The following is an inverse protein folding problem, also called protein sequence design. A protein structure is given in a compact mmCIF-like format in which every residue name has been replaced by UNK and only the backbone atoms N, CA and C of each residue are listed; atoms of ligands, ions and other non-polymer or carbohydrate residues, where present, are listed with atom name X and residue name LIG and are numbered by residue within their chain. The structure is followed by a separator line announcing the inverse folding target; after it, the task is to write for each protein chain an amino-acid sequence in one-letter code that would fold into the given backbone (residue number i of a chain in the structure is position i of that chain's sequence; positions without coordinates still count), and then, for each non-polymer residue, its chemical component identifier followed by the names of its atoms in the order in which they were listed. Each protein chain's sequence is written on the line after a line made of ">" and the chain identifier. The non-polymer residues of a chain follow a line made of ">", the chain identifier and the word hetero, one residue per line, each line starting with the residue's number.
data_IF_691328133978
#
_entry.id   IF_691328133978
#
_cell.length_a   1.000
_cell.length_b   1.000
_cell.length_c   1.000
_cell.angle_alpha   90.00
_cell.angle_beta   90.00
_cell.angle_gamma   90.00
#
_symmetry.space_group_name_H-M   'P 1'
#
loop_
_entity.id
_entity.type
_entity.pdbx_description
1 polymer ?
#
# COMPACT_ATOMS: atom_id res chain seq x y z
N UNK A 1 -14.64 -3.56 -13.87
CA UNK A 1 -14.64 -3.20 -13.03
C UNK A 1 -12.89 -3.12 -12.38
N UNK A 2 -11.82 -3.53 -13.63
CA UNK A 2 -10.05 -3.67 -13.25
C UNK A 2 -10.33 -1.96 -13.50
N UNK A 3 -10.83 -0.93 -13.76
CA UNK A 3 -10.13 -0.08 -14.47
C UNK A 3 -9.85 1.17 -13.13
N UNK A 4 -11.00 0.73 -12.33
CA UNK A 4 -11.34 1.75 -10.97
C UNK A 4 -10.12 0.72 -9.96
N UNK A 5 -9.78 -0.68 -10.04
CA UNK A 5 -8.83 -1.15 -9.33
C UNK A 5 -7.71 0.27 -10.15
N UNK A 6 -7.02 0.27 -11.11
CA UNK A 6 -5.86 0.93 -11.54
C UNK A 6 -5.85 2.42 -11.14
N UNK A 7 -7.03 2.94 -11.31
CA UNK A 7 -6.67 4.27 -11.16
C UNK A 7 -6.55 4.49 -9.98
N UNK A 8 -7.34 3.93 -8.71
CA UNK A 8 -7.52 3.63 -7.46
C UNK A 8 -5.60 3.93 -6.85
N UNK A 9 -5.07 2.79 -7.29
CA UNK A 9 -3.69 2.25 -7.23
C UNK A 9 -3.28 3.27 -7.45
N UNK A 10 -3.00 3.89 -8.56
CA UNK A 10 -2.05 4.76 -9.63
C UNK A 10 -2.46 6.50 -8.54
N UNK A 11 -3.84 6.74 -8.59
CA UNK A 11 -3.83 8.01 -7.48
C UNK A 11 -2.89 7.95 -6.30
N UNK A 12 -3.03 6.57 -5.10
CA UNK A 12 -3.05 6.54 -4.40
C UNK A 12 -1.09 6.36 -4.52
N UNK A 13 -0.35 6.52 -4.84
CA UNK A 13 1.19 6.21 -5.57
C UNK A 13 1.43 7.40 -5.19
N UNK A 14 0.48 8.58 -6.78
CA UNK A 14 0.66 9.89 -6.63
C UNK A 14 0.82 10.90 -5.85
N UNK A 15 -0.49 10.38 -5.14
CA UNK A 15 -0.56 11.32 -3.60
C UNK A 15 0.51 10.95 -2.55
N UNK A 16 0.58 9.54 -2.87
CA UNK A 16 1.46 9.61 -1.47
C UNK A 16 2.88 9.86 -1.50
N UNK A 17 3.14 10.05 -3.18
CA UNK A 17 4.50 10.47 -3.35
C UNK A 17 4.69 12.15 -3.23
N UNK A 18 3.36 12.82 -3.93
CA UNK A 18 3.42 14.01 -3.51
C UNK A 18 3.52 14.50 -1.76
N UNK A 19 2.62 14.04 -1.24
CA UNK A 19 2.83 14.03 0.42
C UNK A 19 3.92 14.00 0.72
N UNK A 20 4.57 13.00 0.61
CA UNK A 20 5.98 12.32 0.97
C UNK A 20 6.77 13.86 0.76
N UNK A 21 7.09 14.49 -0.38
CA UNK A 21 8.02 15.45 -1.16
C UNK A 21 7.12 17.00 -0.28
N UNK A 22 6.36 17.14 -0.41
CA UNK A 22 5.32 18.42 0.11
C UNK A 22 6.13 18.42 1.56
N UNK A 23 5.45 17.45 2.47
CA UNK A 23 5.75 17.42 3.85
C UNK A 23 7.47 17.84 4.44
N UNK A 24 8.08 16.95 2.98
CA UNK A 24 9.54 16.74 4.01
C UNK A 24 10.43 18.33 3.39
N UNK A 25 9.91 18.96 2.43
CA UNK A 25 10.35 20.21 1.52
C UNK A 25 9.48 21.23 3.13
N UNK A 26 8.25 20.99 3.62
CA UNK A 26 7.59 21.97 4.47
C UNK A 26 8.69 21.81 6.03
N UNK A 27 9.06 20.53 6.00
CA UNK A 27 9.88 20.52 7.07
C UNK A 27 10.93 21.28 6.64
N UNK A 28 11.42 20.97 5.94
CA UNK A 28 12.90 21.42 5.76
C UNK A 28 12.93 23.15 5.61
N UNK A 29 11.72 24.24 5.09
CA UNK A 29 11.87 24.67 5.27
C UNK A 29 11.24 25.90 6.81
N UNK A 30 10.95 24.90 7.75
CA UNK A 30 10.55 25.34 9.02
C UNK A 30 12.18 25.42 9.70
N UNK A 31 12.52 24.30 9.54
CA UNK A 31 13.99 24.11 10.20
C UNK A 31 15.00 25.24 9.69
N UNK A 32 14.88 25.51 7.98
CA UNK A 32 16.13 26.64 8.00
C UNK A 32 15.68 28.15 8.05
N UNK A 33 13.99 28.40 7.79
CA UNK A 33 13.72 29.81 7.61
C UNK A 33 12.87 30.11 8.60
N UNK A 34 12.40 29.71 9.53
CA UNK A 34 11.26 30.34 10.52
C UNK A 34 11.52 31.73 11.25
N UNK A 35 11.33 32.58 11.00
CA UNK A 35 11.35 33.91 12.33
C UNK A 35 10.75 33.40 13.44
N UNK A 36 11.77 34.30 14.18
CA UNK A 36 10.88 34.65 15.80
C UNK A 36 9.87 34.57 16.15
N UNK A 37 8.98 35.64 15.32
CA UNK A 37 7.41 35.81 15.55
C UNK A 37 6.59 34.76 15.20
N UNK A 38 6.91 33.90 14.22
CA UNK A 38 5.99 32.76 13.78
C UNK A 38 6.04 31.24 14.65
N UNK A 39 6.49 31.05 15.65
CA UNK A 39 7.25 29.59 16.44
C UNK A 39 6.57 29.27 16.47
N UNK A 40 5.07 29.43 17.15
CA UNK A 40 4.21 28.69 17.27
C UNK A 40 3.02 27.97 16.27
N UNK A 41 3.32 28.85 15.48
CA UNK A 41 2.70 28.45 14.12
C UNK A 41 3.75 27.13 13.64
N UNK A 42 4.61 27.39 13.38
CA UNK A 42 5.87 26.66 12.94
C UNK A 42 5.84 25.15 13.43
N UNK A 43 5.74 25.39 14.86
CA UNK A 43 5.95 24.44 15.68
C UNK A 43 4.47 22.98 15.09
N UNK A 44 2.82 23.91 15.32
CA UNK A 44 2.37 23.10 14.46
C UNK A 44 2.01 21.88 13.53
N UNK A 45 2.55 23.44 11.99
CA UNK A 45 3.21 22.80 10.94
C UNK A 45 3.86 21.40 11.08
N UNK A 46 4.96 22.02 11.71
CA UNK A 46 6.01 20.67 12.23
C UNK A 46 5.72 19.49 12.54
N UNK A 47 4.55 19.53 13.19
CA UNK A 47 4.09 18.21 13.57
C UNK A 47 2.75 17.81 12.65
N UNK A 48 2.52 18.51 12.48
CA UNK A 48 1.24 17.89 11.06
C UNK A 48 2.01 17.50 10.10
N UNK A 49 3.26 17.78 9.64
CA UNK A 49 4.35 17.19 8.52
C UNK A 49 4.16 15.91 8.80
N UNK A 50 4.87 15.75 10.30
CA UNK A 50 5.24 14.45 11.03
C UNK A 50 4.19 13.81 10.84
N UNK A 51 3.20 13.85 10.86
CA UNK A 51 1.58 13.05 10.93
C UNK A 51 0.77 12.81 9.72
N UNK A 52 1.78 13.57 8.65
CA UNK A 52 1.53 13.25 7.17
C UNK A 52 2.10 12.30 6.54
N UNK A 53 3.80 12.53 6.73
CA UNK A 53 5.01 11.23 6.68
C UNK A 53 4.62 10.10 7.82
N UNK A 54 4.25 9.86 8.63
CA UNK A 54 4.26 8.68 9.32
C UNK A 54 2.63 8.08 8.41
N UNK A 55 1.75 8.68 7.82
CA UNK A 55 0.89 8.44 7.19
C UNK A 55 0.61 7.61 6.22
N UNK A 56 1.63 8.78 5.19
CA UNK A 56 2.13 8.36 3.85
C UNK A 56 3.22 6.59 3.94
N UNK A 57 3.79 6.83 4.91
CA UNK A 57 4.61 5.37 5.39
C UNK A 57 3.96 4.48 5.65
N UNK A 58 3.02 4.36 6.61
CA UNK A 58 1.71 3.00 6.57
C UNK A 58 1.32 3.17 5.50
N UNK A 59 0.40 3.89 4.93
CA UNK A 59 0.07 3.37 3.71
C UNK A 59 0.39 3.00 2.53
N UNK A 60 2.12 3.29 2.08
CA UNK A 60 3.02 2.36 1.79
C UNK A 60 3.38 0.86 2.18
N UNK A 61 3.01 0.96 3.72
CA UNK A 61 3.07 -0.37 4.18
C UNK A 61 1.77 -1.58 4.23
N UNK A 62 1.00 -0.57 3.97
CA UNK A 62 -0.13 -1.17 3.72
C UNK A 62 -0.64 -1.82 2.43
N UNK A 63 -0.11 -1.10 1.44
CA UNK A 63 0.16 -1.11 -0.22
C UNK A 63 0.91 -2.59 -0.17
N UNK A 64 2.48 -2.70 0.37
CA UNK A 64 3.17 -3.28 0.00
C UNK A 64 1.99 -4.97 1.06
N UNK A 65 1.56 -4.91 2.06
CA UNK A 65 1.39 -6.04 2.63
C UNK A 65 -0.24 -6.69 1.76
N UNK A 66 -0.68 -5.30 1.40
CA UNK A 66 -1.93 -6.25 0.08
C UNK A 66 -1.57 -6.75 -0.78
N UNK A 67 -0.51 -6.48 -1.72
CA UNK A 67 0.30 -7.27 -2.88
C UNK A 67 0.72 -8.84 -2.22
N UNK A 68 0.79 -8.72 -1.14
CA UNK A 68 1.52 -10.07 -0.27
C UNK A 68 0.25 -11.20 -0.21
N UNK A 69 -0.13 -10.41 0.65
CA UNK A 69 -1.83 -11.07 0.68
C UNK A 69 -2.11 -11.82 -0.31
N UNK A 70 -2.68 -11.09 -1.70
CA UNK A 70 -3.03 -11.34 -2.61
C UNK A 70 -2.22 -12.59 -3.78
N UNK A 71 -0.92 -12.35 -3.52
CA UNK A 71 -0.55 -13.42 -4.12
C UNK A 71 -0.39 -14.90 -3.47
N UNK A 72 -0.29 -14.43 -2.03
CA UNK A 72 -0.76 -15.88 -1.14
C UNK A 72 -1.78 -16.30 -1.69
N UNK A 73 -2.85 -15.64 -1.46
CA UNK A 73 -4.31 -16.51 -1.91
C UNK A 73 -3.93 -17.03 -3.18
N UNK A 74 -3.65 -16.16 -4.42
CA UNK A 74 -3.89 -16.87 -5.69
C UNK A 74 -3.13 -18.41 -5.20
N UNK A 75 -1.89 -18.68 -4.89
CA UNK A 75 -0.87 -19.52 -4.63
C UNK A 75 -1.81 -20.75 -4.51
N UNK A 76 -2.72 -20.40 -2.75
CA UNK A 76 -3.53 -21.42 -2.17
C UNK A 76 -4.53 -21.68 -3.12
N UNK A 77 -5.19 -21.17 -3.95
CA UNK A 77 -6.18 -21.37 -4.70
C UNK A 77 -5.58 -22.03 -6.02
N UNK A 78 -4.53 -22.06 -6.58
CA UNK A 78 -4.15 -22.50 -7.53
C UNK A 78 -3.71 -24.10 -6.97
N UNK A 79 -2.72 -24.25 -5.68
CA UNK A 79 -2.76 -25.46 -4.98
C UNK A 79 -3.88 -26.19 -4.67
N UNK A 80 -5.46 -25.89 -4.58
CA UNK A 80 -6.58 -26.50 -4.02
C UNK A 80 -7.43 -26.33 -5.57
N UNK A 81 -6.95 -26.18 -6.53
CA UNK A 81 -7.67 -26.65 -7.89
C UNK A 81 -6.64 -27.34 -8.27
N UNK A 82 -5.56 -27.55 -8.90
CA UNK A 82 -4.49 -28.75 -8.96
C UNK A 82 -4.67 -29.84 -8.28
N UNK A 83 -5.15 -29.82 -7.15
CA UNK A 83 -5.16 -31.08 -6.00
C UNK A 83 -6.71 -31.65 -6.50
N UNK A 84 -8.04 -30.73 -6.70
CA UNK A 84 -9.08 -31.33 -7.08
C UNK A 84 -8.89 -31.99 -8.56
N UNK A 85 -7.98 -31.62 -9.62
CA UNK A 85 -8.29 -31.66 -10.70
C UNK A 85 -7.23 -33.22 -10.59
N UNK A 86 -6.26 -33.36 -10.10
CA UNK A 86 -5.50 -34.72 -9.75
C UNK A 86 -6.42 -35.99 -8.57
N UNK A 87 -6.85 -35.31 -7.98
CA UNK A 87 -8.41 -36.17 -7.50
C UNK A 87 -9.39 -36.93 -8.67
N UNK A 88 -9.85 -35.77 -9.51
CA UNK A 88 -10.79 -36.21 -10.43
C UNK A 88 -10.12 -36.82 -11.29
N UNK A 89 -8.47 -36.93 -11.67
CA UNK A 89 -8.06 -37.46 -12.54
C UNK A 89 -7.67 -38.80 -11.90
N UNK A 90 -7.73 -39.18 -10.68
CA UNK A 90 -6.99 -40.50 -9.94
C UNK A 90 -8.62 -41.35 -9.35
N UNK A 91 -9.62 -40.56 -9.54
CA UNK A 91 -11.30 -41.14 -9.37
C UNK A 91 -11.57 -41.55 -10.89
N UNK A 92 -11.13 -41.11 -12.03
CA UNK A 92 -10.89 -41.78 -13.19
C UNK A 92 -10.78 -42.50 -14.06
N UNK A 93 -9.50 -43.40 -13.38
CA UNK A 93 -8.72 -44.04 -13.57
C UNK A 93 -8.93 -45.72 -12.67
N UNK A 94 -9.53 -45.38 -12.16
CA UNK A 94 -9.87 -46.92 -11.41
C UNK A 94 -11.04 -47.70 -12.03
N UNK A 95 -10.45 -49.24 -12.41
CA UNK A 95 -11.49 -49.56 -13.19
C UNK A 95 -12.24 -50.63 -12.47
N UNK A 96 -13.57 -49.97 -12.48
CA UNK A 96 -15.46 -50.73 -12.00
C UNK A 96 -16.40 -49.59 -11.50
N UNK A 97 -16.18 -48.21 -12.26
CA UNK A 97 -17.36 -47.90 -12.92
C UNK A 97 -17.50 -47.43 -14.28
#
# INVERSE_FOLDING_TARGET
>A
MEWVWWTSNSVNIIVNFIGTVGNSVLIYMILKKTPAPMISYSVLLFNNAICDLLICITTVLALQRKSVDEQYYNTYKFKRIAALALLHKKFKMLPGF
#
